data_IF_077589759442
#
_entry.id   IF_077589759442
#
_cell.length_a   1.000
_cell.length_b   1.000
_cell.length_c   1.000
_cell.angle_alpha   90.00
_cell.angle_beta   90.00
_cell.angle_gamma   90.00
#
_symmetry.space_group_name_H-M   'P 1'
#
loop_
_entity.id
_entity.type
_entity.pdbx_description
1 polymer ?
#
# COMPACT_ATOMS: atom_id res chain seq x y z
N UNK A 1 -41.70 -12.13 -60.04
CA UNK A 1 -40.20 -12.32 -59.61
C UNK A 1 -39.74 -10.86 -58.69
N UNK A 2 -40.02 -10.31 -58.69
CA UNK A 2 -39.59 -8.70 -58.14
C UNK A 2 -40.17 -9.65 -55.87
N UNK A 3 -41.38 -10.09 -55.53
CA UNK A 3 -41.61 -10.45 -54.35
C UNK A 3 -40.71 -11.13 -53.69
N UNK A 4 -40.27 -12.12 -54.31
CA UNK A 4 -39.77 -13.17 -54.20
C UNK A 4 -37.82 -12.62 -53.83
N UNK A 5 -37.77 -11.71 -54.95
CA UNK A 5 -36.13 -11.28 -54.98
C UNK A 5 -35.88 -10.04 -53.42
N UNK A 6 -37.73 -9.80 -53.09
CA UNK A 6 -37.42 -8.66 -51.78
C UNK A 6 -37.44 -9.68 -50.98
N UNK A 7 -38.14 -10.83 -50.58
CA UNK A 7 -38.32 -11.16 -49.88
C UNK A 7 -36.70 -12.47 -49.51
N UNK A 8 -36.20 -12.81 -50.31
CA UNK A 8 -35.07 -13.22 -50.08
C UNK A 8 -33.76 -12.18 -49.56
N UNK A 9 -33.40 -11.28 -49.97
CA UNK A 9 -33.09 -10.20 -49.39
C UNK A 9 -33.43 -9.85 -48.13
N UNK A 10 -35.24 -9.94 -47.42
CA UNK A 10 -34.64 -9.59 -46.00
C UNK A 10 -34.24 -10.70 -44.92
N UNK A 11 -34.33 -12.07 -45.61
CA UNK A 11 -34.28 -12.87 -45.11
C UNK A 11 -32.31 -13.00 -45.22
N UNK A 12 -32.12 -12.47 -45.89
CA UNK A 12 -29.73 -12.87 -45.91
C UNK A 12 -29.67 -11.33 -45.00
N UNK A 13 -30.57 -10.19 -45.10
CA UNK A 13 -30.00 -9.21 -43.99
C UNK A 13 -30.28 -9.91 -42.51
N UNK A 14 -31.28 -10.28 -42.22
CA UNK A 14 -31.31 -10.75 -40.83
C UNK A 14 -30.42 -11.75 -40.46
N UNK A 15 -30.17 -12.75 -41.50
CA UNK A 15 -29.36 -13.96 -41.61
C UNK A 15 -27.52 -13.10 -41.19
N UNK A 16 -26.99 -12.08 -42.24
CA UNK A 16 -26.02 -11.41 -41.86
C UNK A 16 -26.07 -10.97 -40.45
N UNK A 17 -27.15 -10.00 -40.27
CA UNK A 17 -27.28 -9.34 -38.51
C UNK A 17 -26.63 -10.86 -37.11
N UNK A 18 -27.63 -11.46 -37.80
CA UNK A 18 -27.14 -12.60 -36.43
C UNK A 18 -25.90 -13.23 -36.70
N UNK A 19 -25.29 -13.19 -37.68
CA UNK A 19 -23.64 -13.81 -37.75
C UNK A 19 -23.05 -12.42 -37.12
N UNK A 20 -23.30 -11.66 -37.29
CA UNK A 20 -22.73 -10.50 -36.45
C UNK A 20 -22.75 -9.86 -35.44
N UNK A 21 -24.15 -10.39 -34.62
CA UNK A 21 -24.03 -10.44 -33.36
C UNK A 21 -23.36 -11.45 -32.68
N UNK A 22 -23.14 -13.15 -33.84
CA UNK A 22 -23.04 -14.12 -33.24
C UNK A 22 -21.31 -13.95 -33.09
N UNK A 23 -20.44 -13.35 -33.99
CA UNK A 23 -19.18 -13.17 -34.21
C UNK A 23 -18.66 -11.88 -32.88
N UNK A 24 -19.48 -10.99 -32.76
CA UNK A 24 -19.02 -10.08 -31.67
C UNK A 24 -19.40 -10.51 -30.42
N UNK A 25 -20.40 -11.56 -30.20
CA UNK A 25 -20.52 -12.02 -29.17
C UNK A 25 -19.14 -12.91 -28.74
N UNK A 26 -18.75 -13.69 -29.49
CA UNK A 26 -17.95 -15.09 -29.37
C UNK A 26 -16.32 -14.03 -29.37
N UNK A 27 -16.22 -12.97 -29.90
CA UNK A 27 -15.16 -12.48 -29.44
C UNK A 27 -14.69 -11.39 -28.39
N UNK A 28 -16.38 -10.88 -27.50
CA UNK A 28 -16.47 -10.69 -25.92
C UNK A 28 -15.95 -12.04 -25.23
N UNK A 29 -16.65 -12.87 -25.38
CA UNK A 29 -16.51 -14.09 -24.52
C UNK A 29 -14.96 -14.48 -24.56
N UNK A 30 -14.44 -14.68 -25.72
CA UNK A 30 -13.08 -15.03 -25.69
C UNK A 30 -11.81 -14.01 -25.18
N UNK A 31 -12.51 -12.70 -25.09
CA UNK A 31 -11.69 -11.65 -24.98
C UNK A 31 -11.82 -11.49 -23.24
N UNK A 32 -12.80 -11.60 -22.70
CA UNK A 32 -13.21 -11.66 -21.22
C UNK A 32 -12.74 -13.02 -20.68
N UNK A 33 -12.64 -14.12 -21.45
CA UNK A 33 -12.45 -15.37 -21.09
C UNK A 33 -10.70 -15.34 -20.76
N UNK A 34 -9.64 -14.72 -21.42
CA UNK A 34 -8.69 -14.35 -21.62
C UNK A 34 -8.28 -13.55 -20.51
N UNK A 35 -8.69 -12.52 -19.82
CA UNK A 35 -8.68 -11.72 -18.74
C UNK A 35 -9.14 -12.43 -17.56
N UNK A 36 -10.01 -13.25 -17.65
CA UNK A 36 -10.00 -14.12 -16.20
C UNK A 36 -9.41 -15.21 -16.25
N UNK A 37 -9.29 -15.88 -17.57
CA UNK A 37 -8.08 -16.88 -16.73
C UNK A 37 -6.78 -16.63 -16.67
N UNK A 38 -6.36 -15.28 -16.97
CA UNK A 38 -5.03 -14.47 -16.26
C UNK A 38 -5.22 -14.04 -14.41
N UNK A 39 -6.30 -13.71 -14.27
CA UNK A 39 -7.12 -13.21 -12.90
C UNK A 39 -7.05 -14.17 -11.95
N UNK A 40 -7.70 -15.71 -12.51
CA UNK A 40 -7.73 -17.13 -12.18
C UNK A 40 -6.47 -17.67 -12.09
N UNK A 41 -5.11 -17.70 -13.13
CA UNK A 41 -3.96 -17.84 -12.63
C UNK A 41 -3.08 -17.23 -11.76
N UNK A 42 -3.34 -15.55 -11.37
CA UNK A 42 -2.38 -15.24 -10.28
C UNK A 42 -3.18 -15.69 -9.39
N UNK A 43 -4.39 -15.92 -8.61
CA UNK A 43 -5.08 -16.05 -7.64
C UNK A 43 -5.14 -18.07 -7.20
N UNK A 44 -5.06 -18.56 -8.42
CA UNK A 44 -4.60 -20.17 -7.97
C UNK A 44 -3.16 -20.35 -7.97
N UNK A 45 -1.96 -19.12 -8.49
CA UNK A 45 -1.20 -19.51 -7.62
C UNK A 45 -0.58 -18.71 -6.49
N UNK A 46 -1.64 -18.01 -6.05
CA UNK A 46 -1.30 -17.57 -4.84
C UNK A 46 -2.06 -18.43 -3.70
N UNK A 47 -2.75 -19.35 -4.32
CA UNK A 47 -3.21 -20.02 -3.34
C UNK A 47 -1.85 -21.59 -3.33
N UNK A 48 -1.73 -21.54 -4.33
CA UNK A 48 -0.98 -22.98 -4.44
C UNK A 48 0.36 -22.38 -3.75
N UNK A 49 1.06 -21.38 -3.83
CA UNK A 49 1.97 -20.93 -2.54
C UNK A 49 1.64 -21.28 -1.30
N UNK A 50 0.99 -20.66 -0.88
CA UNK A 50 0.58 -20.92 0.56
C UNK A 50 0.63 -22.37 0.81
N UNK A 51 -0.33 -23.02 0.02
CA UNK A 51 -0.23 -24.34 0.17
C UNK A 51 0.93 -25.38 0.26
N UNK A 52 2.04 -24.90 -0.96
CA UNK A 52 3.03 -25.64 -0.81
C UNK A 52 4.06 -25.08 -0.19
N UNK A 53 3.92 -23.82 0.48
CA UNK A 53 4.44 -23.62 1.75
C UNK A 53 4.68 -24.21 2.92
N UNK A 54 3.10 -25.20 3.25
CA UNK A 54 3.39 -25.94 4.13
C UNK A 54 3.99 -27.33 4.12
N UNK A 55 4.35 -27.78 3.39
CA UNK A 55 5.34 -28.60 2.60
C UNK A 55 6.38 -28.77 3.64
N UNK A 56 7.06 -29.81 3.60
CA UNK A 56 8.39 -29.87 4.11
C UNK A 56 9.54 -30.36 2.74
N UNK A 57 10.90 -29.84 2.69
CA UNK A 57 12.57 -30.15 1.83
C UNK A 57 12.43 -28.26 0.99
N UNK A 58 13.41 -28.47 0.44
CA UNK A 58 13.66 -27.13 -0.45
C UNK A 58 12.62 -26.97 -1.15
N UNK A 59 12.05 -27.22 -1.67
CA UNK A 59 10.49 -26.65 -2.54
C UNK A 59 9.55 -26.00 -1.81
N UNK A 60 9.34 -26.02 -0.49
CA UNK A 60 8.69 -25.69 0.46
C UNK A 60 8.66 -24.39 1.21
N UNK A 61 10.31 -24.82 1.47
CA UNK A 61 11.48 -23.66 1.68
C UNK A 61 11.19 -22.25 0.77
N UNK A 62 11.79 -22.60 -0.60
CA UNK A 62 11.86 -21.68 -1.53
C UNK A 62 10.55 -21.40 -1.14
N UNK A 63 8.91 -21.69 -1.29
CA UNK A 63 7.97 -20.77 -1.47
C UNK A 63 7.54 -20.08 -0.60
N UNK A 64 8.49 -20.30 0.81
CA UNK A 64 8.11 -19.47 1.99
C UNK A 64 9.02 -18.44 1.72
N UNK A 65 10.30 -18.27 1.10
CA UNK A 65 11.16 -17.35 1.03
C UNK A 65 10.48 -16.21 -0.29
N UNK A 66 9.92 -16.90 -0.94
CA UNK A 66 8.83 -15.99 -1.57
C UNK A 66 7.78 -15.29 -0.72
N UNK A 67 6.72 -15.85 -0.27
CA UNK A 67 5.86 -15.64 0.85
C UNK A 67 6.52 -13.98 1.34
N UNK A 68 7.48 -14.70 2.21
CA UNK A 68 8.13 -13.80 3.15
C UNK A 68 8.75 -12.35 2.26
N UNK A 69 9.58 -12.22 0.88
CA UNK A 69 9.85 -11.56 0.39
C UNK A 69 8.69 -10.20 -0.16
N UNK A 70 7.55 -11.29 -0.84
CA UNK A 70 5.95 -10.51 -1.19
C UNK A 70 5.39 -10.01 -0.34
N UNK A 71 5.48 -10.55 1.20
CA UNK A 71 5.18 -9.37 2.75
C UNK A 71 6.18 -7.95 2.66
N UNK A 72 7.29 -8.42 2.50
CA UNK A 72 9.00 -7.78 3.49
C UNK A 72 8.20 -6.31 2.01
N UNK A 73 8.05 -6.23 1.00
CA UNK A 73 8.04 -5.36 -0.21
C UNK A 73 6.61 -4.83 0.05
N UNK A 74 5.52 -5.63 0.13
CA UNK A 74 3.96 -4.91 0.35
C UNK A 74 4.44 -4.16 1.66
N UNK A 75 4.51 -4.20 2.82
CA UNK A 75 4.92 -4.02 4.15
C UNK A 75 5.57 -2.70 4.11
N UNK A 76 6.74 -2.74 3.10
CA UNK A 76 7.41 -1.47 2.95
C UNK A 76 7.12 -0.32 1.81
N UNK A 77 6.58 -0.81 0.64
CA UNK A 77 5.39 0.07 0.26
C UNK A 77 4.50 0.91 1.07
N UNK A 78 3.99 0.26 1.90
CA UNK A 78 2.62 0.84 2.58
C UNK A 78 3.46 1.40 3.56
N UNK A 79 4.67 1.37 4.07
CA UNK A 79 5.21 2.54 5.18
C UNK A 79 5.45 3.55 4.07
N UNK A 80 5.86 3.50 3.21
CA UNK A 80 6.53 4.29 1.79
C UNK A 80 5.16 5.57 1.72
N UNK A 81 4.21 4.55 1.15
CA UNK A 81 2.76 5.50 0.65
C UNK A 81 2.07 6.01 1.59
N UNK A 82 2.10 5.36 2.90
CA UNK A 82 2.23 6.54 4.49
C UNK A 82 2.64 8.07 4.48
N UNK A 83 4.05 7.61 4.95
CA UNK A 83 4.89 8.74 4.94
C UNK A 83 4.48 9.85 3.86
N UNK A 84 4.47 9.73 2.56
CA UNK A 84 4.24 10.53 1.60
C UNK A 84 2.44 11.44 1.52
N UNK A 85 1.74 10.23 1.95
CA UNK A 85 0.61 10.91 2.46
C UNK A 85 0.41 11.80 3.74
N UNK A 86 1.82 11.70 4.82
CA UNK A 86 1.90 12.64 5.91
C UNK A 86 2.47 13.63 5.37
N UNK A 87 2.70 14.19 4.10
CA UNK A 87 3.31 14.93 3.62
C UNK A 87 5.16 14.93 3.73
N UNK A 88 5.72 13.71 4.40
CA UNK A 88 7.27 13.52 4.38
C UNK A 88 8.01 14.02 2.88
N UNK A 89 9.15 14.82 3.53
CA UNK A 89 9.89 15.12 2.06
C UNK A 89 10.90 13.70 1.52
N UNK A 90 10.52 12.43 1.18
CA UNK A 90 10.59 11.31 0.81
C UNK A 90 11.64 11.34 -0.61
N UNK A 91 12.11 12.38 -1.01
CA UNK A 91 13.44 12.49 -2.03
C UNK A 91 13.28 11.18 -3.02
N UNK A 92 14.39 10.66 -3.17
CA UNK A 92 14.23 9.71 -4.36
C UNK A 92 13.73 8.26 -3.80
N UNK A 93 13.18 8.06 -2.84
CA UNK A 93 13.22 7.05 -1.72
C UNK A 93 11.92 6.07 -2.69
N UNK A 94 10.80 7.09 -3.36
CA UNK A 94 9.53 6.18 -4.13
C UNK A 94 10.01 5.72 -5.46
N UNK A 95 11.41 6.63 -5.88
CA UNK A 95 11.69 5.77 -7.24
C UNK A 95 12.82 4.02 -6.95
N UNK A 96 13.61 4.61 -5.65
CA UNK A 96 14.57 3.39 -5.39
C UNK A 96 13.23 2.00 -4.81
N UNK A 97 12.26 2.14 -4.23
CA UNK A 97 11.66 1.46 -3.96
C UNK A 97 10.88 0.93 -5.13
N UNK A 98 10.60 1.82 -6.10
CA UNK A 98 9.62 1.28 -7.53
C UNK A 98 10.83 -0.08 -7.93
N UNK A 99 12.60 0.67 -8.29
CA UNK A 99 13.36 -0.21 -8.80
C UNK A 99 13.95 -1.89 -7.79
N UNK A 100 13.67 -1.70 -6.23
CA UNK A 100 13.75 -2.36 -5.37
C UNK A 100 12.73 -3.95 -5.79
N UNK A 101 11.16 -3.12 -6.03
CA UNK A 101 9.61 -3.62 -6.32
C UNK A 101 10.41 -4.51 -7.49
N UNK A 102 11.00 -4.07 -8.44
CA UNK A 102 11.39 -4.55 -9.81
C UNK A 102 12.31 -5.30 -9.70
N UNK A 103 13.24 -5.76 -9.25
CA UNK A 103 14.47 -6.36 -7.88
C UNK A 103 13.95 -7.63 -7.57
N UNK A 104 13.01 -7.80 -6.20
CA UNK A 104 12.17 -8.18 -5.99
C UNK A 104 11.27 -9.26 -6.95
N UNK A 105 10.20 -8.99 -7.91
CA UNK A 105 9.69 -9.71 -8.73
C UNK A 105 10.60 -10.42 -9.87
N UNK A 106 11.92 -9.87 -10.20
CA UNK A 106 12.81 -10.93 -11.07
C UNK A 106 12.73 -12.16 -10.11
N UNK A 107 13.17 -11.52 -8.61
CA UNK A 107 13.84 -12.74 -7.86
C UNK A 107 12.74 -13.45 -7.61
N UNK A 108 11.56 -13.27 -7.25
CA UNK A 108 10.50 -14.11 -6.94
C UNK A 108 10.25 -15.22 -8.03
N UNK A 109 10.39 -14.58 -9.36
CA UNK A 109 10.03 -15.47 -10.87
C UNK A 109 11.35 -16.52 -10.63
N UNK A 110 12.63 -16.28 -10.12
CA UNK A 110 13.93 -17.06 -9.81
C UNK A 110 13.49 -18.10 -9.25
N UNK A 111 13.16 -17.92 -8.00
CA UNK A 111 12.83 -18.64 -6.58
C UNK A 111 11.77 -19.88 -6.98
N UNK A 112 10.58 -18.99 -8.07
CA UNK A 112 9.41 -20.03 -8.24
C UNK A 112 9.95 -21.11 -9.54
N UNK A 113 10.69 -20.35 -10.53
CA UNK A 113 11.33 -21.56 -11.42
C UNK A 113 12.15 -22.66 -10.71
N UNK A 114 13.15 -22.07 -9.26
CA UNK A 114 14.09 -23.44 -8.57
C UNK A 114 12.64 -24.34 -8.01
N UNK A 115 12.02 -23.55 -7.59
CA UNK A 115 10.35 -24.64 -7.24
C UNK A 115 10.04 -25.61 -8.25
N UNK A 116 9.61 -25.09 -9.28
CA UNK A 116 9.29 -25.74 -10.16
C UNK A 116 10.30 -26.62 -10.18
N UNK A 117 11.71 -26.37 -10.56
CA UNK A 117 12.76 -27.42 -11.31
C UNK A 117 12.77 -28.52 -10.15
N UNK A 118 12.91 -28.48 -8.97
CA UNK A 118 13.02 -29.15 -7.68
C UNK A 118 11.53 -30.15 -7.71
N UNK A 119 10.09 -30.02 -7.92
CA UNK A 119 9.42 -30.86 -8.71
C UNK A 119 9.78 -31.85 -9.17
N UNK A 120 10.19 -31.40 -10.14
CA UNK A 120 10.37 -31.94 -11.10
C UNK A 120 11.47 -33.30 -11.69
N UNK A 121 13.07 -32.53 -10.63
CA UNK A 121 13.99 -32.87 -11.01
C UNK A 121 14.35 -33.18 -9.02
N UNK A 122 14.56 -34.73 -8.68
CA UNK A 122 15.79 -34.80 -7.10
C UNK A 122 16.90 -34.48 -7.36
N UNK A 123 17.68 -33.91 -8.54
CA UNK A 123 18.73 -33.41 -8.89
C UNK A 123 19.06 -32.10 -8.86
N UNK A 124 19.02 -31.41 -8.21
CA UNK A 124 19.08 -29.81 -8.19
C UNK A 124 20.41 -29.24 -7.64
N UNK A 125 20.91 -28.25 -8.67
CA UNK A 125 21.92 -27.30 -7.76
C UNK A 125 21.81 -26.82 -6.18
N UNK A 126 22.47 -27.48 -5.20
CA UNK A 126 22.55 -26.79 -4.03
C UNK A 126 23.47 -25.08 -3.80
N UNK A 127 23.73 -25.30 -4.59
CA UNK A 127 24.56 -23.88 -4.97
C UNK A 127 23.62 -22.16 -5.35
N UNK A 128 23.01 -22.80 -6.39
CA UNK A 128 21.92 -22.32 -6.55
C UNK A 128 20.85 -21.39 -5.42
N UNK A 129 20.83 -22.51 -5.11
CA UNK A 129 19.76 -22.21 -3.97
C UNK A 129 20.12 -21.36 -2.70
N UNK A 130 21.56 -21.55 -2.30
CA UNK A 130 22.19 -20.84 -1.88
C UNK A 130 22.02 -19.21 -1.85
N UNK A 131 22.67 -19.05 -3.22
CA UNK A 131 22.58 -17.99 -3.96
C UNK A 131 21.26 -17.18 -3.92
N UNK A 132 20.26 -17.74 -4.12
CA UNK A 132 19.22 -17.09 -3.79
C UNK A 132 18.73 -16.93 -3.08
N UNK A 133 18.39 -17.69 -1.45
CA UNK A 133 18.82 -17.55 0.24
C UNK A 133 19.18 -16.22 0.35
N UNK A 134 20.90 -16.06 -0.29
CA UNK A 134 21.33 -14.70 -0.14
C UNK A 134 20.59 -13.42 -0.62
N UNK A 135 20.01 -13.83 -1.94
CA UNK A 135 19.50 -12.46 -2.53
C UNK A 135 18.17 -12.30 -2.06
N UNK A 136 17.73 -13.26 -1.46
CA UNK A 136 16.40 -13.09 -0.85
C UNK A 136 16.84 -11.96 0.72
N UNK A 137 17.67 -12.64 1.12
CA UNK A 137 18.13 -11.69 2.60
C UNK A 137 18.62 -10.23 2.42
N UNK A 138 19.34 -10.24 0.85
CA UNK A 138 20.13 -8.68 1.15
C UNK A 138 18.40 -8.03 0.69
N UNK A 139 17.63 -8.52 -0.12
CA UNK A 139 16.24 -7.69 -0.65
C UNK A 139 15.33 -7.41 0.97
N UNK A 140 15.41 -8.29 1.58
CA UNK A 140 14.47 -8.23 2.84
C UNK A 140 15.03 -7.17 3.89
N UNK A 141 16.44 -7.25 3.77
CA UNK A 141 17.20 -6.31 4.76
C UNK A 141 17.15 -5.18 4.26
N UNK A 142 17.53 -4.88 3.07
CA UNK A 142 17.22 -3.84 2.19
C UNK A 142 15.47 -2.67 2.90
N UNK A 143 14.28 -3.93 2.69
CA UNK A 143 13.08 -3.95 2.87
C UNK A 143 13.11 -2.62 4.34
N UNK A 144 13.38 -3.96 5.23
CA UNK A 144 13.54 -3.47 6.85
C UNK A 144 14.66 -2.21 7.18
N UNK A 145 15.45 -2.26 6.78
CA UNK A 145 16.23 -0.52 6.77
C UNK A 145 15.24 0.45 6.52
N UNK A 146 14.22 0.64 4.78
CA UNK A 146 13.68 1.60 4.60
C UNK A 146 13.03 1.51 5.59
N UNK A 147 12.20 0.79 5.96
CA UNK A 147 11.05 0.77 7.20
C UNK A 147 11.89 1.23 8.58
N UNK A 148 12.76 0.77 9.11
CA UNK A 148 13.56 1.46 9.86
C UNK A 148 13.40 2.94 9.73
N UNK A 149 14.50 3.35 8.38
CA UNK A 149 14.77 5.01 8.04
C UNK A 149 13.60 5.89 8.16
N UNK A 150 12.37 5.41 8.10
CA UNK A 150 10.99 5.71 7.96
C UNK A 150 10.55 6.19 9.12
N UNK A 151 10.46 5.04 10.61
CA UNK A 151 9.84 5.19 11.58
C UNK A 151 11.18 6.00 12.38
N UNK A 152 12.58 6.12 11.65
CA UNK A 152 13.22 6.96 12.60
C UNK A 152 13.14 8.79 12.54
N UNK A 153 12.53 8.98 10.74
CA UNK A 153 12.09 10.02 10.43
C UNK A 153 10.43 10.08 11.22
N UNK A 154 9.26 9.20 11.51
CA UNK A 154 8.56 9.53 12.17
C UNK A 154 8.77 10.04 13.63
N UNK A 155 9.44 9.63 14.43
CA UNK A 155 10.00 10.16 16.06
C UNK A 155 10.54 11.41 15.79
N UNK A 156 11.31 11.99 14.78
CA UNK A 156 12.05 13.09 14.62
C UNK A 156 10.87 14.24 14.09
N UNK A 157 10.27 14.13 13.40
CA UNK A 157 9.03 14.73 13.54
C UNK A 157 7.84 14.82 14.36
N UNK A 158 7.50 13.86 14.89
CA UNK A 158 6.53 14.11 16.37
C UNK A 158 7.56 14.40 17.59
N UNK A 159 8.46 14.15 17.85
CA UNK A 159 9.43 14.85 18.91
C UNK A 159 9.69 16.13 18.59
N UNK A 160 9.81 16.68 17.41
CA UNK A 160 9.63 18.23 17.37
C UNK A 160 8.46 18.70 16.99
N UNK A 161 7.16 18.08 17.06
CA UNK A 161 5.65 18.64 17.62
C UNK A 161 5.78 18.86 18.84
N UNK A 162 6.20 17.84 19.50
CA UNK A 162 5.87 17.89 21.22
C UNK A 162 6.74 18.97 21.56
N UNK A 163 8.46 19.21 21.01
CA UNK A 163 8.84 20.03 21.73
C UNK A 163 8.39 21.53 21.13
N UNK A 164 8.20 21.75 20.16
CA UNK A 164 7.27 23.12 19.85
C UNK A 164 5.76 23.16 20.66
N UNK A 165 5.06 22.08 21.11
CA UNK A 165 3.87 22.30 21.50
C UNK A 165 4.65 22.74 22.92
N UNK A 166 5.52 21.85 23.53
CA UNK A 166 5.91 22.20 25.08
C UNK A 166 5.99 23.76 24.69
N UNK A 167 7.11 24.09 24.04
CA UNK A 167 7.69 25.31 23.97
C UNK A 167 6.22 26.61 23.80
N UNK A 168 5.92 26.61 23.40
CA UNK A 168 3.85 27.00 23.07
C UNK A 168 3.57 27.29 24.54
N UNK A 169 3.49 26.21 25.11
CA UNK A 169 2.96 25.83 26.17
C UNK A 169 3.74 26.79 27.74
N UNK A 170 4.69 26.71 27.55
CA UNK A 170 5.45 27.34 28.51
C UNK A 170 5.69 28.70 28.37
N UNK A 171 5.57 29.42 26.74
CA UNK A 171 5.50 30.53 26.61
C UNK A 171 3.78 30.91 26.74
N UNK A 172 3.03 30.10 26.83
CA UNK A 172 1.35 30.82 27.27
C UNK A 172 1.79 30.76 28.95
N UNK A 173 2.07 29.67 29.46
CA UNK A 173 2.05 29.48 30.64
C UNK A 173 3.13 30.94 31.40
N UNK A 174 3.93 30.81 31.15
CA UNK A 174 4.97 32.58 30.78
C UNK A 174 3.95 33.77 30.58
N UNK A 175 3.63 33.71 29.45
CA UNK A 175 2.77 34.69 29.65
C UNK A 175 1.53 34.81 30.42
N UNK A 176 0.69 33.82 31.28
CA UNK A 176 -0.25 33.93 32.23
C UNK A 176 0.49 34.42 33.37
N UNK A 177 2.06 34.21 33.69
CA UNK A 177 2.57 34.88 34.93
C UNK A 177 2.69 36.02 34.50
N UNK A 178 3.03 36.51 33.48
CA UNK A 178 3.25 37.76 33.06
C UNK A 178 1.83 38.73 33.23
N UNK A 179 1.37 38.13 33.40
CA UNK A 179 -0.60 39.42 33.37
C UNK A 179 -0.33 39.83 34.33
N UNK A 180 -0.24 41.39 34.29
CA UNK A 180 -0.29 42.31 35.94
C UNK A 180 -2.23 41.98 36.35
N UNK A 181 -2.14 41.52 38.09
CA UNK A 181 -3.43 41.85 38.20
C UNK A 181 -4.37 40.93 37.88
N UNK A 182 -4.78 39.99 39.08
CA UNK A 182 -6.42 39.31 38.73
C UNK A 182 -7.55 39.68 38.34
N UNK A 183 -7.82 39.48 37.27
CA UNK A 183 -9.02 40.15 36.67
C UNK A 183 -10.61 40.38 37.41
N UNK A 184 -10.30 38.76 38.13
CA UNK A 184 -11.27 38.60 39.21
C UNK A 184 -11.15 39.89 40.48
N UNK A 185 -9.90 40.59 41.03
CA UNK A 185 -9.55 41.48 41.54
C UNK A 185 -10.16 43.15 41.29
N UNK A 186 -9.79 43.37 39.82
CA UNK A 186 -11.09 44.26 39.45
C UNK A 186 -12.27 44.37 39.61
N UNK A 187 -12.77 43.15 39.06
CA UNK A 187 -14.27 43.08 39.15
C UNK A 187 -14.96 43.38 40.88
N UNK A 188 -14.14 42.76 41.89
CA UNK A 188 -14.28 43.31 43.08
C UNK A 188 -14.26 44.37 43.07
N UNK A 189 -13.12 45.08 43.25
CA UNK A 189 -12.96 46.38 43.00
C UNK A 189 -14.44 47.77 42.13
N UNK A 190 -14.94 47.58 41.27
CA UNK A 190 -15.77 47.51 40.30
C UNK A 190 -16.69 47.20 41.39
N UNK A 191 -17.23 46.83 41.68
CA UNK A 191 -18.45 46.04 42.72
C UNK A 191 -18.35 46.72 43.81
N UNK A 192 -17.39 46.22 44.26
CA UNK A 192 -17.23 47.26 45.90
C UNK A 192 -17.44 48.99 45.73
N UNK A 193 -16.89 49.81 44.57
CA UNK A 193 -16.97 51.05 44.04
C UNK A 193 -18.15 51.13 43.66
N UNK A 194 -18.76 50.37 43.24
CA UNK A 194 -20.70 50.30 42.78
C UNK A 194 -21.64 50.41 43.66
N UNK A 195 -21.22 49.93 45.18
CA UNK A 195 -22.00 49.67 46.13
C UNK A 195 -21.49 50.81 47.18
N UNK A 196 -20.84 51.11 46.78
CA UNK A 196 -20.44 52.25 47.92
C UNK A 196 -20.99 53.74 47.11
N UNK A 197 -20.62 54.35 46.18
CA UNK A 197 -21.75 54.77 45.28
C UNK A 197 -23.18 54.97 45.52
N UNK A 198 -23.61 53.72 45.79
CA UNK A 198 -25.22 53.97 46.28
C UNK A 198 -25.81 53.79 47.39
N UNK A 199 -25.13 53.85 48.17
CA UNK A 199 -24.74 53.87 50.43
C UNK A 199 -24.89 55.78 50.11
N UNK A 200 -24.05 56.26 49.36
CA UNK A 200 -23.51 57.93 49.38
C UNK A 200 -24.89 58.49 48.75
N UNK A 201 -26.04 57.77 48.14
CA UNK A 201 -27.00 58.66 48.14
C UNK A 201 -28.37 58.97 48.97
N UNK A 202 -28.62 59.89 49.35
CA UNK A 202 -29.63 59.98 50.18
C UNK A 202 -30.86 59.89 50.17
#
# INVERSE_FOLDING_TARGET
>A
MAKISEFLVVVLVIFAFLLLLGGVGIYLLVKLGKKAAVKAKQASTRLATHVNAMGTGDAAEVERLRLDLRREVSLTRQAVEQAQREGWGLGDLPRLLADLQAQADVHDAQLGMYAQQRRLSPYVDHATLDRLRQHQAKLTAMCARIRADLLSDQVQHTGSGIADLTSRTDLEIEARRSAPVDPLEQIDELYRRSMEERNDRP
#
